data_IF_067924493799
#
_entry.id   IF_067924493799
#
_cell.length_a   1.000
_cell.length_b   1.000
_cell.length_c   1.000
_cell.angle_alpha   90.00
_cell.angle_beta   90.00
_cell.angle_gamma   90.00
#
_symmetry.space_group_name_H-M   'P 1'
#
loop_
_entity.id
_entity.type
_entity.pdbx_description
1 polymer ?
#
# COMPACT_ATOMS: atom_id res chain seq x y z
N UNK A 1 19.80 -13.30 -21.49
CA UNK A 1 18.84 -12.87 -20.35
C UNK A 1 18.47 -11.42 -20.37
N UNK A 2 17.23 -10.78 -20.43
CA UNK A 2 16.87 -9.74 -20.77
C UNK A 2 16.45 -9.22 -19.52
N UNK A 3 17.21 -8.52 -18.91
CA UNK A 3 17.37 -8.22 -17.16
C UNK A 3 16.66 -7.00 -17.31
N UNK A 4 16.59 -5.77 -18.65
CA UNK A 4 15.67 -4.47 -18.55
C UNK A 4 14.39 -4.80 -18.74
N UNK A 5 13.89 -5.98 -19.02
CA UNK A 5 12.33 -6.59 -19.00
C UNK A 5 11.93 -6.79 -17.64
N UNK A 6 12.61 -7.32 -16.41
CA UNK A 6 12.50 -7.84 -15.21
C UNK A 6 12.39 -6.77 -14.31
N UNK A 7 13.85 -5.70 -14.67
CA UNK A 7 13.73 -4.00 -14.50
C UNK A 7 12.68 -2.80 -14.32
N UNK A 8 12.02 -3.40 -15.60
CA UNK A 8 10.79 -2.65 -16.43
C UNK A 8 9.72 -2.52 -15.48
N UNK A 9 9.54 -4.35 -15.60
CA UNK A 9 7.73 -4.73 -14.96
C UNK A 9 7.84 -4.59 -13.73
N UNK A 10 8.96 -4.63 -12.67
CA UNK A 10 9.55 -4.46 -11.28
C UNK A 10 8.84 -2.77 -11.08
N UNK A 11 9.52 -2.28 -11.95
CA UNK A 11 9.68 -0.79 -11.81
C UNK A 11 7.95 0.00 -11.80
N UNK A 12 7.53 -1.09 -13.17
CA UNK A 12 6.39 -0.44 -13.55
C UNK A 12 4.88 -1.33 -12.11
N UNK A 13 5.36 -2.05 -11.58
CA UNK A 13 4.72 -2.46 -10.52
C UNK A 13 4.54 -2.00 -9.26
N UNK A 14 6.09 -1.14 -9.15
CA UNK A 14 5.35 -0.50 -7.68
C UNK A 14 4.71 0.74 -7.78
N UNK A 15 4.40 1.34 -9.12
CA UNK A 15 3.78 2.78 -9.70
C UNK A 15 2.24 1.96 -9.40
N UNK A 16 1.81 0.84 -10.63
CA UNK A 16 0.58 0.78 -10.90
C UNK A 16 0.76 -0.90 -10.89
N UNK A 17 0.76 -1.76 -9.91
CA UNK A 17 0.41 -2.76 -9.50
C UNK A 17 -0.61 -3.70 -10.46
N UNK A 18 -1.52 -3.34 -10.67
CA UNK A 18 -2.82 -3.45 -10.99
C UNK A 18 -2.60 -4.22 -12.60
N UNK A 19 -1.69 -3.37 -13.33
CA UNK A 19 -1.69 -3.64 -14.85
C UNK A 19 -0.17 -3.86 -15.72
N UNK A 20 0.48 -3.91 -14.48
CA UNK A 20 2.05 -4.50 -14.36
C UNK A 20 2.48 -5.92 -15.52
N UNK A 21 1.51 -6.61 -14.61
CA UNK A 21 1.63 -7.76 -15.23
C UNK A 21 1.00 -8.07 -17.03
N UNK A 22 0.37 -7.46 -17.40
CA UNK A 22 -0.08 -6.93 -18.78
C UNK A 22 0.72 -6.97 -19.42
N UNK A 23 1.78 -6.63 -19.54
CA UNK A 23 3.27 -6.54 -20.31
C UNK A 23 3.87 -7.20 -20.10
N UNK A 24 3.44 -8.36 -19.67
CA UNK A 24 4.58 -9.14 -19.82
C UNK A 24 4.17 -10.41 -20.76
N UNK A 25 3.31 -10.51 -21.40
CA UNK A 25 2.86 -11.52 -22.53
C UNK A 25 3.95 -10.77 -23.62
N UNK A 26 3.51 -9.66 -24.03
CA UNK A 26 3.57 -8.75 -24.87
C UNK A 26 5.12 -8.53 -25.01
N UNK A 27 5.65 -8.48 -23.75
CA UNK A 27 7.64 -9.04 -24.02
C UNK A 27 7.86 -10.33 -24.01
N UNK A 28 6.70 -11.01 -24.39
CA UNK A 28 7.77 -12.58 -24.55
C UNK A 28 8.07 -12.75 -23.08
N UNK A 29 8.05 -12.72 -21.98
CA UNK A 29 8.07 -13.10 -20.85
C UNK A 29 7.46 -14.53 -20.26
N UNK A 30 7.92 -15.27 -19.42
CA UNK A 30 7.07 -16.51 -19.13
C UNK A 30 6.16 -15.82 -18.11
N UNK A 31 4.86 -16.53 -17.56
CA UNK A 31 4.11 -16.66 -16.67
C UNK A 31 4.97 -15.68 -15.02
N UNK A 32 5.77 -17.17 -14.96
CA UNK A 32 6.71 -16.91 -13.81
C UNK A 32 7.58 -16.20 -13.65
N UNK A 33 8.14 -15.36 -14.59
CA UNK A 33 9.31 -14.36 -14.59
C UNK A 33 8.18 -13.04 -14.77
N UNK A 34 7.08 -12.78 -14.95
CA UNK A 34 6.29 -11.87 -14.99
C UNK A 34 5.97 -11.67 -13.53
N UNK A 35 5.27 -12.44 -12.90
CA UNK A 35 4.68 -12.87 -11.66
C UNK A 35 5.93 -12.60 -10.72
N UNK A 36 6.81 -12.87 -10.29
CA UNK A 36 8.14 -12.98 -10.09
C UNK A 36 8.54 -11.53 -9.88
N UNK A 37 9.03 -10.61 -11.06
CA UNK A 37 9.08 -9.81 -11.38
C UNK A 37 8.21 -8.30 -10.38
N UNK A 38 6.84 -8.53 -10.98
CA UNK A 38 5.31 -7.85 -10.46
C UNK A 38 5.68 -7.80 -8.77
N UNK A 39 5.43 -8.73 -8.23
CA UNK A 39 5.02 -9.23 -7.02
C UNK A 39 6.56 -8.81 -6.12
N UNK A 40 7.63 -8.99 -6.26
CA UNK A 40 8.55 -8.57 -5.72
C UNK A 40 8.86 -7.15 -5.82
N UNK A 41 8.44 -6.39 -7.21
CA UNK A 41 8.19 -5.02 -7.16
C UNK A 41 7.34 -4.45 -6.32
N UNK A 42 6.11 -4.61 -5.84
CA UNK A 42 4.86 -4.17 -5.11
C UNK A 42 5.12 -4.83 -4.21
N UNK A 43 6.09 -5.31 -3.94
CA UNK A 43 6.27 -6.35 -1.89
C UNK A 43 6.80 -5.24 -1.29
N UNK A 44 8.15 -4.77 -2.56
CA UNK A 44 9.66 -3.71 -2.10
C UNK A 44 8.98 -2.58 -2.19
N UNK A 45 8.62 -1.85 -3.07
CA UNK A 45 7.50 -0.34 -2.96
C UNK A 45 6.53 -0.78 -1.50
N UNK A 46 6.20 -1.45 -0.73
CA UNK A 46 5.03 -1.56 0.14
C UNK A 46 6.13 -1.45 1.48
N UNK A 47 6.66 -1.92 1.17
CA UNK A 47 8.19 -1.78 2.77
C UNK A 47 8.60 -0.56 2.97
N UNK A 48 8.57 0.18 1.73
CA UNK A 48 9.44 1.35 1.63
C UNK A 48 8.51 2.34 2.40
N UNK A 49 7.04 2.05 1.36
CA UNK A 49 6.02 3.41 1.59
C UNK A 49 5.29 3.29 2.82
N UNK A 50 5.03 1.77 3.57
CA UNK A 50 4.18 1.11 4.44
C UNK A 50 4.86 1.59 5.95
N UNK A 51 6.42 1.63 5.64
CA UNK A 51 7.31 1.49 7.18
C UNK A 51 7.53 3.15 7.26
N UNK A 52 7.87 4.11 6.15
CA UNK A 52 7.91 5.75 6.21
C UNK A 52 7.00 6.11 6.59
N UNK A 53 5.51 5.81 6.21
CA UNK A 53 4.30 6.21 6.50
C UNK A 53 4.20 6.15 7.97
N UNK A 54 4.37 4.70 8.49
CA UNK A 54 4.61 4.32 10.27
C UNK A 54 5.45 5.28 11.13
N UNK A 55 6.45 4.98 10.29
CA UNK A 55 7.26 6.21 10.94
C UNK A 55 7.41 7.34 11.13
N UNK A 56 7.04 8.08 10.23
CA UNK A 56 6.60 9.39 10.00
C UNK A 56 5.42 10.04 10.91
N UNK A 57 4.51 9.36 10.99
CA UNK A 57 3.35 9.00 11.87
C UNK A 57 3.37 8.79 13.40
N UNK A 58 4.24 8.04 13.74
CA UNK A 58 5.12 8.03 15.55
C UNK A 58 5.48 9.29 15.93
N UNK A 59 6.48 9.92 14.70
CA UNK A 59 7.49 10.85 15.09
C UNK A 59 6.46 11.97 15.05
N UNK A 60 5.57 12.39 14.11
CA UNK A 60 4.68 13.16 14.09
C UNK A 60 3.39 13.10 15.68
N UNK A 61 3.38 12.64 15.69
CA UNK A 61 2.47 12.03 16.89
C UNK A 61 2.77 12.59 17.96
N UNK A 62 4.18 12.47 18.25
CA UNK A 62 5.36 12.21 19.78
C UNK A 62 5.54 13.87 19.35
N UNK A 63 5.91 14.56 18.44
CA UNK A 63 6.19 15.97 18.30
C UNK A 63 5.05 16.78 18.51
N UNK A 64 3.56 15.94 18.24
CA UNK A 64 2.69 17.28 18.89
C UNK A 64 2.03 17.03 20.00
N UNK A 65 2.26 15.59 20.64
CA UNK A 65 2.04 15.14 22.18
C UNK A 65 3.26 16.41 23.07
N UNK A 66 4.57 16.56 22.78
CA UNK A 66 5.37 17.42 23.45
C UNK A 66 4.89 18.54 23.73
N UNK A 67 4.44 19.25 22.19
CA UNK A 67 4.31 20.45 22.30
C UNK A 67 2.98 21.14 22.88
N UNK A 68 2.00 19.84 23.03
CA UNK A 68 0.47 20.25 23.57
C UNK A 68 1.21 19.91 24.97
N UNK A 69 2.01 19.42 25.83
CA UNK A 69 2.70 18.92 27.20
C UNK A 69 3.14 20.76 27.65
N UNK A 70 4.39 20.96 26.70
CA UNK A 70 4.87 22.27 26.83
C UNK A 70 3.95 23.57 26.84
N UNK A 71 3.17 23.26 26.19
CA UNK A 71 1.98 24.84 26.18
C UNK A 71 0.95 24.34 27.59
N UNK A 72 1.03 23.56 27.70
CA UNK A 72 0.11 23.24 29.06
C UNK A 72 0.69 23.56 30.42
N UNK A 73 2.14 23.43 30.35
CA UNK A 73 2.70 23.88 31.45
C UNK A 73 3.50 25.71 31.05
N UNK A 74 3.20 26.04 29.89
CA UNK A 74 3.21 27.50 29.71
C UNK A 74 1.98 27.84 30.26
N UNK A 75 0.72 27.67 30.69
CA UNK A 75 -0.59 28.14 30.71
C UNK A 75 -1.20 27.86 29.59
N UNK A 76 -0.70 28.03 28.02
CA UNK A 76 -1.37 28.30 27.22
C UNK A 76 -2.21 27.46 26.74
N UNK A 77 -3.67 27.60 27.00
CA UNK A 77 -4.95 26.58 26.40
C UNK A 77 -4.84 26.12 25.01
N UNK A 78 -3.96 24.36 25.16
CA UNK A 78 -3.70 24.51 23.65
C UNK A 78 -4.74 24.19 22.79
N UNK A 79 -4.90 24.22 21.57
CA UNK A 79 -5.57 24.07 20.82
C UNK A 79 -6.27 23.19 20.73
N UNK A 80 -7.67 22.29 21.09
CA UNK A 80 -7.99 21.25 20.77
C UNK A 80 -8.08 20.77 19.22
N UNK A 81 -7.47 19.63 18.77
CA UNK A 81 -7.75 19.21 17.57
C UNK A 81 -9.00 18.68 17.53
N UNK A 82 -10.72 18.98 16.72
CA UNK A 82 -11.44 18.59 16.23
C UNK A 82 -11.21 16.68 15.89
N UNK A 83 -11.93 15.97 16.99
CA UNK A 83 -12.24 14.63 17.03
C UNK A 83 -13.18 14.38 15.91
N UNK A 84 -13.94 15.08 15.42
CA UNK A 84 -14.92 14.97 14.33
C UNK A 84 -15.35 15.68 13.21
N UNK A 85 -14.11 15.33 12.26
CA UNK A 85 -13.70 16.28 11.04
C UNK A 85 -14.71 15.26 10.34
N UNK A 86 -15.04 15.42 8.63
CA UNK A 86 -16.07 15.10 7.52
C UNK A 86 -14.73 13.88 7.22
N UNK A 87 -13.41 14.17 7.28
CA UNK A 87 -12.56 13.23 6.98
C UNK A 87 -12.66 11.70 8.04
N UNK A 88 -12.50 12.26 9.22
CA UNK A 88 -12.68 11.32 10.18
C UNK A 88 -13.70 10.30 10.27
N UNK A 89 -14.97 11.21 10.23
CA UNK A 89 -16.39 10.19 9.92
C UNK A 89 -16.01 9.52 8.66
N UNK A 90 -15.49 10.20 7.46
CA UNK A 90 -15.66 9.13 6.36
C UNK A 90 -14.55 7.61 6.54
N UNK A 91 -13.49 8.30 7.25
CA UNK A 91 -12.33 7.11 7.94
C UNK A 91 -12.79 6.11 8.33
N UNK A 92 -13.88 6.24 9.56
CA UNK A 92 -14.85 5.16 10.30
C UNK A 92 -15.87 4.70 9.28
N UNK A 93 -16.30 5.27 8.70
CA UNK A 93 -17.07 4.55 7.63
C UNK A 93 -16.65 3.27 7.03
N UNK A 94 -15.40 3.85 6.17
CA UNK A 94 -14.92 2.78 5.10
C UNK A 94 -14.21 1.75 6.46
N UNK A 95 -13.44 2.05 7.70
CA UNK A 95 -12.83 0.81 8.33
C UNK A 95 -14.40 0.00 8.62
N UNK A 96 -15.56 0.49 9.47
CA UNK A 96 -16.85 -0.23 9.37
C UNK A 96 -16.91 -1.13 8.26
N UNK A 97 -16.85 -0.38 7.23
CA UNK A 97 -17.54 -0.99 5.68
C UNK A 97 -16.64 -2.99 5.11
N UNK A 98 -15.29 -2.35 4.94
CA UNK A 98 -14.05 -3.12 4.41
C UNK A 98 -12.81 -3.90 5.76
N UNK A 99 -13.30 -2.94 7.01
CA UNK A 99 -11.88 -3.64 7.84
C UNK A 99 -10.95 -3.64 7.62
N UNK A 100 -10.17 -4.24 8.25
CA UNK A 100 -8.87 -4.64 8.44
C UNK A 100 -8.55 -5.01 6.62
N UNK A 101 -9.33 -6.14 6.47
CA UNK A 101 -8.55 -7.15 5.52
C UNK A 101 -9.04 -6.88 4.20
N UNK A 102 -9.86 -6.43 3.78
CA UNK A 102 -10.21 -5.76 2.62
C UNK A 102 -9.35 -4.63 2.01
N UNK A 103 -9.22 -3.69 3.06
CA UNK A 103 -8.26 -2.28 2.58
C UNK A 103 -6.95 -2.54 2.86
N UNK A 104 -6.43 -3.56 3.54
CA UNK A 104 -5.31 -4.29 3.61
C UNK A 104 -4.58 -5.17 2.19
N UNK A 105 -5.87 -5.92 1.48
CA UNK A 105 -5.30 -6.27 0.36
C UNK A 105 -5.62 -5.54 -0.81
N UNK A 106 -6.82 -5.04 -0.90
CA UNK A 106 -6.89 -4.54 -1.57
C UNK A 106 -6.75 -3.33 -2.03
N UNK A 107 -6.28 -2.10 -1.14
CA UNK A 107 -5.79 -0.71 -1.44
C UNK A 107 -4.53 -0.54 -2.05
N UNK A 108 -3.48 -1.34 -2.24
CA UNK A 108 -2.18 -1.65 -2.82
C UNK A 108 -2.51 -1.73 -4.14
N UNK A 109 -3.79 -2.28 -4.21
CA UNK A 109 -4.02 -2.74 -6.10
C UNK A 109 -4.79 -1.77 -6.59
N UNK A 110 -6.29 -1.02 -5.95
CA UNK A 110 -6.81 -0.52 -6.70
C UNK A 110 -6.13 1.01 -6.72
N UNK A 111 -5.73 1.67 -5.37
CA UNK A 111 -5.01 2.81 -5.51
C UNK A 111 -3.57 3.38 -6.01
N UNK A 112 -2.83 2.12 -6.31
CA UNK A 112 -1.24 1.75 -6.40
C UNK A 112 -0.62 1.51 -4.82
N UNK A 113 0.06 0.67 -5.02
CA UNK A 113 0.86 0.46 -3.90
C UNK A 113 1.71 1.24 -2.81
N UNK A 114 1.96 2.33 -3.85
CA UNK A 114 2.37 3.43 -2.21
C UNK A 114 1.54 4.36 -1.71
N UNK A 115 0.80 4.66 -2.54
CA UNK A 115 -0.66 5.76 -2.02
C UNK A 115 -1.22 4.32 -0.93
N UNK A 116 -2.03 2.98 -1.25
CA UNK A 116 -2.25 1.62 -0.80
C UNK A 116 -1.51 1.65 0.21
N UNK A 117 -0.54 1.39 0.31
CA UNK A 117 0.69 1.03 1.81
C UNK A 117 0.61 2.15 2.82
N UNK A 118 1.05 3.42 2.41
CA UNK A 118 0.60 4.60 2.94
C UNK A 118 -1.16 4.80 3.96
N UNK A 119 -1.94 4.50 3.12
CA UNK A 119 -3.85 4.53 3.54
C UNK A 119 -3.22 3.48 4.97
N UNK A 120 -3.03 2.51 4.45
CA UNK A 120 -3.13 1.53 5.32
C UNK A 120 -2.46 1.60 6.26
N UNK A 121 -1.48 1.66 6.43
CA UNK A 121 -0.67 2.21 7.44
C UNK A 121 -0.82 3.11 8.48
N UNK A 122 -1.39 4.53 7.75
CA UNK A 122 -1.90 5.53 8.52
C UNK A 122 -3.66 4.84 9.14
N UNK A 123 -4.13 3.98 8.57
CA UNK A 123 -5.54 3.34 9.30
C UNK A 123 -5.18 2.36 10.17
N UNK A 124 -4.05 1.60 10.06
CA UNK A 124 -4.06 0.29 10.90
C UNK A 124 -2.74 -0.44 10.76
N UNK A 125 -1.56 0.99 10.97
CA UNK A 125 -0.11 0.73 11.64
C UNK A 125 0.14 0.11 12.70
N UNK A 126 -1.19 0.45 13.85
CA UNK A 126 -0.68 -0.37 14.92
C UNK A 126 -1.12 -1.73 15.23
N UNK A 127 -1.88 -2.39 14.05
CA UNK A 127 -1.99 -3.62 14.00
C UNK A 127 -0.73 -4.56 13.44
N UNK A 128 0.17 -5.16 14.22
CA UNK A 128 0.81 -6.02 13.58
C UNK A 128 0.30 -6.83 11.98
N UNK A 129 -0.93 -7.08 11.82
CA UNK A 129 -1.56 -7.99 11.06
C UNK A 129 -1.41 -7.30 9.68
N UNK A 130 -1.71 -5.91 10.10
CA UNK A 130 -1.48 -4.79 8.68
C UNK A 130 -0.55 -5.47 7.55
N UNK A 131 1.04 -5.17 7.70
CA UNK A 131 1.89 -5.49 6.80
C UNK A 131 1.64 -7.11 6.31
N UNK A 132 1.79 -7.64 7.15
CA UNK A 132 1.21 -9.25 6.49
C UNK A 132 0.16 -9.57 5.65
N UNK A 133 -0.55 -8.88 5.97
CA UNK A 133 -1.68 -9.02 4.91
C UNK A 133 -1.91 -7.56 3.39
N UNK A 134 -0.79 -6.88 3.53
CA UNK A 134 -0.29 -5.93 2.73
C UNK A 134 0.04 -7.43 1.55
N UNK A 135 1.01 -8.09 2.04
CA UNK A 135 2.17 -8.92 1.30
C UNK A 135 1.31 -10.11 1.02
N UNK A 136 0.11 -10.92 1.71
CA UNK A 136 -0.56 -11.76 1.30
C UNK A 136 -1.87 -11.17 -0.06
N UNK A 137 -2.06 -9.97 0.19
CA UNK A 137 -2.68 -9.01 -1.05
C UNK A 137 -2.38 -9.37 -1.91
N UNK A 138 -1.23 -8.55 -2.04
CA UNK A 138 -0.14 -8.69 -3.45
C UNK A 138 0.29 -10.02 -3.90
N UNK A 139 -0.06 -11.29 -3.14
CA UNK A 139 0.49 -12.24 -3.91
C UNK A 139 -0.33 -12.77 -4.56
N UNK A 140 -1.71 -12.77 -4.22
CA UNK A 140 -2.80 -12.84 -4.30
C UNK A 140 -3.68 -12.62 -5.24
N UNK A 141 -3.59 -10.96 -5.31
CA UNK A 141 -3.78 -10.46 -6.48
C UNK A 141 -3.11 -10.49 -7.99
N UNK A 142 -1.33 -10.54 -6.99
CA UNK A 142 -0.43 -10.71 -8.59
C UNK A 142 -0.42 -12.24 -9.17
N UNK A 143 -0.92 -13.39 -8.60
CA UNK A 143 -1.41 -14.64 -9.21
C UNK A 143 -2.62 -14.33 -9.92
N UNK A 144 -3.13 -13.45 -9.78
CA UNK A 144 -5.13 -13.86 -10.00
C UNK A 144 -4.35 -12.64 -11.66
N UNK A 145 -3.80 -11.60 -11.60
CA UNK A 145 -3.55 -10.07 -12.29
C UNK A 145 -3.10 -11.19 -13.76
N UNK A 146 -1.71 -11.39 -13.12
CA UNK A 146 -0.33 -12.05 -14.30
C UNK A 146 -1.29 -13.40 -14.72
N UNK A 147 -2.14 -14.23 -13.78
CA UNK A 147 -3.02 -15.51 -14.85
C UNK A 147 -4.08 -15.08 -15.54
N UNK A 148 -4.61 -13.45 -15.66
CA UNK A 148 -5.68 -13.27 -16.09
C UNK A 148 -4.47 -12.34 -17.90
N UNK A 149 -3.83 -11.94 -17.50
CA UNK A 149 -3.06 -11.33 -18.45
C UNK A 149 -2.38 -12.75 -19.60
N UNK A 150 -1.85 -13.61 -19.04
CA UNK A 150 -1.55 -14.59 -19.90
C UNK A 150 -2.67 -15.54 -20.57
N UNK A 151 -4.19 -15.77 -19.70
CA UNK A 151 -4.99 -16.18 -20.35
C UNK A 151 -5.68 -15.37 -21.15
N UNK A 152 -5.65 -13.98 -21.39
CA UNK A 152 -6.04 -13.32 -22.85
C UNK A 152 -5.26 -13.39 -23.83
N UNK A 153 -3.89 -13.00 -23.45
CA UNK A 153 -3.06 -12.87 -24.48
C UNK A 153 -2.62 -13.89 -24.90
N UNK A 154 -2.52 -15.28 -24.20
CA UNK A 154 -2.44 -16.57 -24.65
C UNK A 154 -2.94 -17.17 -26.10
N UNK A 155 -4.46 -16.57 -25.89
CA UNK A 155 -5.76 -17.24 -26.78
C UNK A 155 -5.83 -15.76 -28.02
N UNK A 156 -4.76 -14.95 -28.20
CA UNK A 156 -5.30 -14.10 -29.56
C UNK A 156 -3.59 -14.36 -30.11
#
# INVERSE_FOLDING_TARGET
MSWGLYFGLFGLSMIKFLFAPFGGPKLGLTYLETYISCVSGAIFCAIIFYFSAEFFMIRAHKKRKRLYAEALEQGIKPKQKKKFTRMNKFIVRIKRRFGIFGISMYAPLILSVPIGSIITAKFYGKDKRTFPLIVVGIIINGALTTGLAYLIFYRS
#
